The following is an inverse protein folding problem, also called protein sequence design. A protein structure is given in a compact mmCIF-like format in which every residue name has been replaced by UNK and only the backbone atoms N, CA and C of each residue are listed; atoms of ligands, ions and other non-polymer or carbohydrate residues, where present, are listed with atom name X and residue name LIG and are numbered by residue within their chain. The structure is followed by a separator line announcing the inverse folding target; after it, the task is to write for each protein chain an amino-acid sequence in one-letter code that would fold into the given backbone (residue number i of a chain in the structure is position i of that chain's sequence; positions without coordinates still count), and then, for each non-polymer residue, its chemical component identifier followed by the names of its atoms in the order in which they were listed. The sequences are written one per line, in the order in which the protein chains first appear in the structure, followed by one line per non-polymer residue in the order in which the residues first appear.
data_IF_069855218238
#
_entry.id   IF_069855218238
#
_cell.length_a   1.000
_cell.length_b   1.000
_cell.length_c   1.000
_cell.angle_alpha   90.00
_cell.angle_beta   90.00
_cell.angle_gamma   90.00
#
_symmetry.space_group_name_H-M   'P 1'
#
loop_
_entity.id
_entity.type
_entity.pdbx_description
1 polymer ?
#
# COMPACT_ATOMS: atom_id res chain seq x y z
N UNK A 1 -10.63 -6.88 4.92
CA UNK A 1 -9.94 -8.28 4.51
C UNK A 1 -11.00 -8.39 3.54
N UNK A 2 -12.73 -8.22 3.11
CA UNK A 2 -12.78 -7.94 1.70
C UNK A 2 -12.60 -7.41 0.18
N UNK A 3 -11.57 -6.08 0.79
CA UNK A 3 -11.17 -5.11 0.11
C UNK A 3 -9.97 -5.80 -0.39
N UNK A 4 -9.08 -6.62 0.71
CA UNK A 4 -7.51 -6.99 0.42
C UNK A 4 -7.16 -8.15 -0.46
N UNK A 5 -8.10 -9.36 -0.06
CA UNK A 5 -8.27 -10.41 -0.71
C UNK A 5 -9.30 -10.36 -2.20
N UNK A 6 -9.97 -9.43 -2.34
CA UNK A 6 -10.96 -9.04 -3.90
C UNK A 6 -11.86 -9.59 -3.89
N UNK A 7 -12.86 -9.93 -2.57
CA UNK A 7 -14.04 -10.71 -2.22
C UNK A 7 -14.97 -9.23 -2.87
N UNK A 8 -14.25 -7.65 -2.80
CA UNK A 8 -15.07 -6.52 -3.43
C UNK A 8 -14.72 -6.36 -4.93
N UNK A 9 -16.37 -6.07 -5.34
CA UNK A 9 -16.04 -4.64 -6.24
C UNK A 9 -14.73 -4.09 -6.44
N UNK A 10 -14.31 -2.86 -7.18
CA UNK A 10 -14.09 -1.83 -7.19
C UNK A 10 -14.07 -0.67 -6.54
N UNK A 11 -15.48 -0.46 -7.00
CA UNK A 11 -16.78 0.41 -6.48
C UNK A 11 -17.07 -0.01 -4.75
N UNK A 12 -16.87 -0.83 -4.36
CA UNK A 12 -17.16 -2.09 -2.77
C UNK A 12 -15.81 -0.93 -2.66
N UNK A 13 -15.18 -1.83 -2.64
CA UNK A 13 -13.87 -1.51 -2.36
C UNK A 13 -13.79 0.23 -2.04
N UNK A 14 -13.44 0.56 -2.69
CA UNK A 14 -13.86 2.08 -2.81
C UNK A 14 -14.67 2.81 -1.31
N UNK A 15 -15.93 2.09 -1.35
CA UNK A 15 -17.25 2.81 0.16
C UNK A 15 -16.24 2.04 1.25
N UNK A 16 -15.67 1.10 1.26
CA UNK A 16 -15.17 0.49 2.09
C UNK A 16 -14.17 0.93 2.87
N UNK A 17 -12.65 1.54 1.94
CA UNK A 17 -11.78 2.45 2.29
C UNK A 17 -12.21 3.52 2.69
N UNK A 18 -13.52 4.12 2.25
CA UNK A 18 -13.79 5.73 2.02
C UNK A 18 -14.73 5.21 4.30
N UNK A 19 -15.57 4.39 4.52
CA UNK A 19 -15.76 4.37 5.18
C UNK A 19 -15.18 4.35 6.55
N UNK A 20 -13.88 2.93 6.46
CA UNK A 20 -12.71 3.19 7.32
C UNK A 20 -12.21 4.50 7.56
N UNK A 21 -11.76 5.39 6.79
CA UNK A 21 -11.31 6.60 6.84
C UNK A 21 -12.33 7.41 7.53
N UNK A 22 -13.66 7.98 7.76
CA UNK A 22 -14.76 8.47 7.75
C UNK A 22 -14.78 8.08 9.39
N UNK A 23 -14.39 6.96 9.80
CA UNK A 23 -14.85 5.81 11.06
C UNK A 23 -13.68 6.58 11.53
N UNK A 24 -12.36 6.55 10.85
CA UNK A 24 -10.91 6.78 12.11
C UNK A 24 -11.07 8.72 12.27
N UNK A 25 -11.77 9.25 11.57
CA UNK A 25 -11.85 10.59 11.69
C UNK A 25 -12.95 11.18 12.72
N UNK A 26 -14.14 10.44 12.42
CA UNK A 26 -15.10 10.64 13.45
C UNK A 26 -15.05 9.82 15.20
N UNK A 27 -13.95 9.01 15.16
CA UNK A 27 -13.61 8.27 16.38
C UNK A 27 -12.77 9.46 17.07
N UNK A 28 -11.60 10.52 16.12
CA UNK A 28 -10.47 10.94 16.76
C UNK A 28 -9.14 10.43 16.42
N UNK A 29 -9.66 9.05 16.01
CA UNK A 29 -8.11 8.20 16.14
C UNK A 29 -6.76 9.08 15.23
N UNK A 30 -5.52 8.66 16.03
CA UNK A 30 -4.41 9.25 15.31
C UNK A 30 -3.84 8.22 14.14
N UNK A 31 -4.21 7.14 14.15
CA UNK A 31 -3.63 6.42 12.93
C UNK A 31 -4.82 4.87 12.35
N UNK A 32 -4.81 4.48 11.07
CA UNK A 32 -5.77 3.47 10.86
C UNK A 32 -6.02 2.56 12.13
N UNK A 33 -6.46 1.21 11.74
CA UNK A 33 -6.92 0.31 12.66
C UNK A 33 -7.71 0.14 13.79
N UNK A 34 -9.03 1.34 13.43
CA UNK A 34 -9.90 1.08 14.47
C UNK A 34 -10.84 -0.26 14.24
N UNK A 35 -11.30 -0.62 15.48
CA UNK A 35 -11.98 -1.94 15.16
C UNK A 35 -13.37 -1.82 14.96
N UNK A 36 -13.96 -1.38 15.80
CA UNK A 36 -15.52 -1.11 16.00
C UNK A 36 -15.76 0.26 15.95
N UNK A 37 -16.27 0.82 15.68
CA UNK A 37 -17.30 2.35 15.81
C UNK A 37 -18.50 2.45 14.88
N UNK A 38 -19.21 3.07 15.27
CA UNK A 38 -19.20 3.89 17.27
C UNK A 38 -18.98 2.41 18.00
N UNK A 39 -18.56 2.46 19.21
CA UNK A 39 -18.24 1.19 19.85
C UNK A 39 -20.05 0.84 20.56
N UNK A 40 -20.18 -0.27 20.58
CA UNK A 40 -21.47 -0.77 21.10
C UNK A 40 -21.44 -0.73 22.70
N UNK A 41 -22.45 -0.45 23.41
CA UNK A 41 -22.53 0.05 25.12
C UNK A 41 -21.40 -1.10 25.77
N UNK A 42 -21.18 -0.45 27.04
CA UNK A 42 -20.51 -1.42 27.84
C UNK A 42 -21.03 -2.64 28.43
N UNK A 43 -22.74 -2.67 28.26
CA UNK A 43 -23.18 -3.86 28.47
C UNK A 43 -23.39 -5.53 27.35
N UNK A 44 -23.39 -4.94 26.28
CA UNK A 44 -23.83 -5.34 25.25
C UNK A 44 -22.64 -7.05 25.08
N UNK A 45 -20.84 -6.77 25.36
CA UNK A 45 -20.09 -7.79 25.56
C UNK A 45 -20.09 -7.87 26.97
N UNK A 46 -19.91 -9.25 27.26
CA UNK A 46 -19.98 -9.97 28.71
C UNK A 46 -18.37 -9.91 29.49
N UNK A 47 -17.80 -9.30 28.23
CA UNK A 47 -16.20 -9.29 28.76
C UNK A 47 -15.79 -7.82 29.46
N UNK A 48 -14.95 -7.74 30.20
CA UNK A 48 -14.79 -6.70 30.87
C UNK A 48 -13.79 -5.74 30.14
N UNK A 49 -13.16 -6.17 29.08
CA UNK A 49 -11.87 -5.69 28.45
C UNK A 49 -12.87 -5.25 27.38
N UNK A 50 -14.11 -5.66 26.76
CA UNK A 50 -14.70 -5.32 25.93
C UNK A 50 -15.95 -3.90 26.04
N UNK A 51 -15.32 -3.38 27.00
CA UNK A 51 -16.05 -1.79 27.22
C UNK A 51 -15.64 -1.36 26.00
N UNK A 52 -16.99 -0.03 26.23
CA UNK A 52 -17.11 1.34 25.12
C UNK A 52 -15.25 1.86 24.99
N UNK A 53 -15.22 1.70 23.72
CA UNK A 53 -13.84 2.39 23.22
C UNK A 53 -12.47 1.69 23.58
N UNK A 54 -12.17 0.24 24.53
CA UNK A 54 -11.12 -0.22 24.54
C UNK A 54 -11.31 -1.85 23.62
N UNK A 55 -10.31 -2.40 23.40
CA UNK A 55 -9.74 -3.81 22.92
C UNK A 55 -10.43 -3.78 21.54
N UNK A 56 -11.28 -4.75 21.48
CA UNK A 56 -11.67 -4.69 19.69
C UNK A 56 -13.55 -3.80 19.68
N UNK A 57 -13.92 -3.18 21.14
CA UNK A 57 -15.14 -2.66 21.37
C UNK A 57 -14.17 -1.20 20.68
N UNK A 58 -13.71 -1.11 19.68
CA UNK A 58 -13.41 0.61 19.40
C UNK A 58 -12.15 0.77 20.05
N UNK A 59 -11.12 0.02 20.42
CA UNK A 59 -9.89 0.11 20.52
C UNK A 59 -9.17 0.24 18.72
N UNK A 60 -8.02 0.74 19.06
CA UNK A 60 -7.09 0.30 17.99
C UNK A 60 -5.92 -0.25 17.62
N UNK A 61 -6.20 -1.23 16.71
CA UNK A 61 -5.27 -2.18 16.69
C UNK A 61 -4.37 -2.25 15.39
N UNK A 62 -2.77 -2.54 15.60
CA UNK A 62 -2.12 -2.19 14.92
C UNK A 62 -2.10 -3.33 13.97
N UNK A 63 -2.21 -4.46 14.21
CA UNK A 63 -2.55 -6.01 13.18
C UNK A 63 -3.44 -5.59 12.20
N UNK A 64 -4.44 -4.87 12.71
CA UNK A 64 -5.50 -4.19 11.93
C UNK A 64 -5.12 -3.10 11.34
N UNK A 65 -4.60 -2.09 11.48
CA UNK A 65 -3.91 -1.39 11.03
C UNK A 65 -2.85 -1.96 9.54
N UNK A 66 -2.48 -2.69 9.97
CA UNK A 66 -1.07 -3.25 8.98
C UNK A 66 -2.37 -4.13 7.45
N UNK A 67 -2.97 -4.66 7.98
CA UNK A 67 -4.44 -5.03 6.84
C UNK A 67 -5.18 -3.67 6.39
N UNK A 68 -5.01 -3.00 6.66
CA UNK A 68 -6.13 -2.12 6.16
C UNK A 68 -5.21 -1.48 5.30
N UNK A 69 -3.99 -1.18 5.23
CA UNK A 69 -2.70 -0.30 4.55
C UNK A 69 -2.69 -1.24 3.31
N UNK A 70 -2.07 -2.42 3.70
CA UNK A 70 -2.22 -3.20 2.64
C UNK A 70 -3.04 -3.24 1.03
N UNK A 71 -4.58 -3.18 1.93
CA UNK A 71 -5.65 -3.17 0.88
C UNK A 71 -5.68 -1.60 0.04
N UNK A 72 -5.04 -0.95 1.27
CA UNK A 72 -5.38 0.43 0.66
C UNK A 72 -4.03 0.38 -0.48
N UNK A 73 -3.06 -0.04 -0.27
CA UNK A 73 -2.19 0.43 -1.52
C UNK A 73 -2.30 -0.73 -2.94
N UNK A 74 -2.86 -2.05 -2.57
CA UNK A 74 -3.55 -2.89 -3.63
C UNK A 74 -4.71 -2.53 -4.39
N UNK A 75 -5.31 -2.07 -3.33
CA UNK A 75 -6.59 -1.00 -4.03
C UNK A 75 -6.15 0.26 -5.10
N UNK A 76 -4.44 0.94 -5.08
CA UNK A 76 -4.92 2.26 -6.29
C UNK A 76 -4.93 3.16 -4.89
N UNK A 77 -4.92 3.18 -3.49
CA UNK A 77 -4.66 4.27 -2.74
C UNK A 77 -3.52 4.54 -1.84
N UNK A 78 -2.70 4.44 -2.87
CA UNK A 78 -1.26 4.30 -2.29
C UNK A 78 -0.72 6.12 -1.54
N UNK A 79 -1.24 6.92 -2.04
CA UNK A 79 -0.91 8.30 -1.37
C UNK A 79 -1.66 8.23 0.25
N UNK A 80 -2.66 7.50 0.45
CA UNK A 80 -3.56 7.37 1.55
C UNK A 80 -2.42 6.18 2.59
N UNK A 81 -2.41 5.38 1.87
CA UNK A 81 -1.48 4.37 2.32
C UNK A 81 -0.60 4.62 2.95
N UNK A 82 -0.01 5.33 2.26
CA UNK A 82 1.66 6.03 3.03
C UNK A 82 1.41 6.89 3.50
N UNK A 83 0.09 7.93 4.00
CA UNK A 83 0.17 8.45 5.14
C UNK A 83 -0.22 7.62 6.41
N UNK A 84 -0.89 6.48 5.99
CA UNK A 84 -1.53 5.74 7.39
C UNK A 84 -0.28 4.64 7.72
N UNK A 85 0.30 4.35 6.73
CA UNK A 85 1.64 4.02 7.20
C UNK A 85 3.00 5.20 8.28
N UNK A 86 2.91 6.86 7.56
CA UNK A 86 3.80 7.64 8.31
C UNK A 86 2.98 7.90 9.51
N UNK A 87 2.02 7.43 9.98
CA UNK A 87 0.62 8.01 11.15
C UNK A 87 1.18 6.32 12.32
N UNK A 88 1.28 5.26 11.96
CA UNK A 88 1.42 3.98 12.39
C UNK A 88 2.82 4.54 12.98
N UNK A 89 3.74 4.71 12.00
CA UNK A 89 5.18 5.17 12.73
C UNK A 89 5.31 6.37 13.68
N UNK A 90 4.63 7.47 13.66
CA UNK A 90 4.37 8.15 14.65
C UNK A 90 4.22 8.12 16.09
N UNK A 91 3.38 6.80 15.69
CA UNK A 91 2.55 6.31 17.07
C UNK A 91 3.48 5.94 17.75
N UNK A 92 4.51 5.07 17.19
CA UNK A 92 5.67 4.01 17.24
C UNK A 92 6.69 4.72 18.08
N UNK A 93 7.08 5.74 17.16
CA UNK A 93 8.34 6.76 17.68
C UNK A 93 7.68 7.16 18.94
N UNK A 94 6.31 7.61 19.72
CA UNK A 94 6.60 7.44 21.05
C UNK A 94 5.90 6.45 22.33
N UNK A 95 6.43 5.41 21.39
CA UNK A 95 6.80 4.28 22.16
C UNK A 95 7.63 3.16 21.85
N UNK A 96 8.91 3.69 22.07
CA UNK A 96 9.58 2.87 21.00
C UNK A 96 10.25 1.50 21.77
N UNK A 97 10.22 0.59 20.88
CA UNK A 97 10.81 -0.37 21.00
C UNK A 97 9.08 -1.67 21.49
N UNK A 98 8.16 -0.82 21.55
CA UNK A 98 7.22 -1.62 21.76
C UNK A 98 6.06 -1.24 20.74
N UNK A 99 5.56 -2.60 20.62
CA UNK A 99 4.24 -3.05 19.67
C UNK A 99 2.94 -3.44 20.38
N UNK A 100 2.30 -2.63 20.36
CA UNK A 100 0.66 -2.81 21.39
C UNK A 100 -0.02 -3.62 20.61
N UNK A 101 -0.58 -4.38 21.17
CA UNK A 101 -1.72 -5.46 20.73
C UNK A 101 -2.66 -4.15 20.25
N UNK A 102 -3.36 -3.51 21.18
CA UNK A 102 -4.29 -2.54 21.09
C UNK A 102 -4.14 -2.01 21.54
N UNK A 103 -4.69 -0.08 21.19
CA UNK A 103 -4.22 0.97 22.16
C UNK A 103 -5.94 1.78 22.12
N UNK A 104 -6.43 2.76 22.85
CA UNK A 104 -6.98 3.38 22.50
C UNK A 104 -7.35 5.06 21.74
N UNK A 105 -7.91 5.10 21.14
CA UNK A 105 -7.75 5.57 19.95
C UNK A 105 -7.26 7.32 19.81
N UNK A 106 -7.08 7.75 21.60
CA UNK A 106 -6.50 8.66 21.72
C UNK A 106 -5.21 8.61 22.78
N UNK A 107 -4.91 7.80 22.53
CA UNK A 107 -3.63 6.96 23.28
C UNK A 107 -2.12 8.36 23.13
N UNK A 108 -2.18 9.38 24.11
CA UNK A 108 -1.05 10.23 24.27
C UNK A 108 -0.10 10.03 24.76
N UNK A 109 1.39 10.43 24.61
CA UNK A 109 2.69 9.87 24.68
C UNK A 109 2.94 10.20 26.40
N UNK A 110 2.17 11.08 27.07
CA UNK A 110 2.40 12.16 28.26
C UNK A 110 1.17 10.43 29.15
N UNK A 111 0.49 9.31 28.66
CA UNK A 111 0.13 8.53 29.56
C UNK A 111 1.01 7.74 30.04
N UNK A 112 1.64 8.20 30.94
CA UNK A 112 3.14 7.65 31.80
C UNK A 112 3.01 6.01 31.80
N UNK A 113 1.65 4.96 31.44
CA UNK A 113 1.51 3.93 32.13
C UNK A 113 0.24 3.68 31.35
N UNK A 114 0.13 3.28 30.05
CA UNK A 114 -1.77 3.00 29.79
C UNK A 114 -1.53 1.53 30.87
N UNK A 115 -2.54 2.26 31.55
CA UNK A 115 -3.52 0.80 32.07
C UNK A 115 -4.16 0.19 31.00
N UNK A 116 -4.86 -0.98 31.44
CA UNK A 116 -5.66 -1.88 30.60
C UNK A 116 -7.04 -0.83 29.81
N UNK A 117 -6.99 0.50 31.01
CA UNK A 117 -8.09 0.96 29.94
C UNK A 117 -7.84 1.80 29.11
N UNK A 118 -6.39 1.80 29.03
CA UNK A 118 -5.91 2.43 27.78
C UNK A 118 -4.97 1.98 26.97
N UNK A 119 -4.39 0.35 27.26
CA UNK A 119 -3.78 -0.19 26.11
C UNK A 119 -3.23 -1.60 26.45
N UNK A 120 -3.23 -2.49 25.50
CA UNK A 120 -2.35 -3.80 26.10
C UNK A 120 -1.64 -3.77 26.68
N UNK A 121 -1.39 -4.79 27.93
CA UNK A 121 -0.40 -5.13 28.80
C UNK A 121 0.62 -6.10 27.78
N UNK A 122 0.26 -6.36 26.65
CA UNK A 122 1.35 -6.88 25.55
C UNK A 122 1.99 -6.19 24.55
N UNK A 123 3.04 -5.43 25.06
CA UNK A 123 4.41 -4.75 24.19
C UNK A 123 4.88 -4.96 23.13
N UNK A 124 4.57 -6.47 22.75
CA UNK A 124 5.69 -7.17 22.30
C UNK A 124 4.77 -7.63 21.12
N UNK A 125 3.82 -7.31 20.66
CA UNK A 125 2.85 -8.54 19.79
C UNK A 125 3.10 -8.16 18.36
N UNK A 126 4.09 -9.30 18.05
CA UNK A 126 4.23 -9.92 17.27
C UNK A 126 3.24 -9.41 15.12
N UNK A 127 1.87 -9.87 15.45
CA UNK A 127 0.93 -9.76 14.86
C UNK A 127 0.77 -8.44 14.14
N UNK A 128 1.11 -7.64 14.62
CA UNK A 128 1.12 -6.12 14.83
C UNK A 128 2.43 -5.86 13.60
N UNK A 129 3.62 -6.22 13.68
CA UNK A 129 4.75 -6.07 13.19
C UNK A 129 4.82 -6.92 12.20
N UNK A 130 4.38 -7.80 11.83
CA UNK A 130 4.32 -8.89 10.70
C UNK A 130 3.34 -8.41 9.76
N UNK A 131 2.02 -7.97 10.07
CA UNK A 131 1.20 -7.03 8.89
C UNK A 131 1.68 -5.89 9.05
N UNK A 132 2.46 -4.97 9.68
CA UNK A 132 3.54 -3.60 9.10
C UNK A 132 3.93 -4.10 8.04
N UNK A 133 5.15 -5.09 8.53
CA UNK A 133 6.33 -5.72 7.52
C UNK A 133 5.65 -5.98 6.19
N UNK A 134 4.32 -7.01 6.13
CA UNK A 134 4.01 -7.40 5.09
C UNK A 134 3.25 -6.22 4.38
N UNK A 135 2.91 -5.15 4.88
CA UNK A 135 2.00 -3.74 4.20
C UNK A 135 3.32 -2.92 3.60
N UNK A 136 4.59 -2.93 3.92
CA UNK A 136 5.80 -2.24 3.81
C UNK A 136 5.87 -2.97 2.38
N UNK A 137 6.23 -4.50 2.79
CA UNK A 137 6.83 -5.65 1.79
C UNK A 137 5.99 -5.62 0.49
N UNK A 138 4.43 -5.89 0.17
CA UNK A 138 3.98 -6.45 -0.87
C UNK A 138 2.86 -5.41 -1.06
N UNK A 139 2.36 -4.43 -0.11
CA UNK A 139 1.91 -2.93 -0.39
C UNK A 139 2.82 -1.75 -0.68
N UNK A 140 4.18 -1.34 -0.05
CA UNK A 140 4.72 -0.30 -0.55
C UNK A 140 5.51 -0.98 -1.15
N UNK A 141 6.46 -1.59 -0.92
CA UNK A 141 7.63 -2.07 -1.87
C UNK A 141 6.73 -3.19 -3.42
N UNK A 142 5.49 -3.69 -3.16
CA UNK A 142 5.26 -4.20 -3.61
C UNK A 142 5.27 -5.38 -4.62
N UNK A 143 6.53 -6.05 -3.61
CA UNK A 143 7.01 -7.72 -4.07
C UNK A 143 6.01 -8.58 -3.26
N UNK A 144 5.44 -9.49 -4.25
CA UNK A 144 4.59 -10.52 -4.02
C UNK A 144 4.91 -12.01 -4.67
N UNK A 145 5.87 -12.68 -3.92
CA UNK A 145 5.96 -14.53 -4.64
C UNK A 145 4.38 -15.27 -4.49
N UNK A 146 4.05 -15.53 -5.52
CA UNK A 146 2.94 -16.36 -5.40
C UNK A 146 3.29 -17.73 -5.30
N UNK A 147 1.95 -18.69 -4.77
CA UNK A 147 1.92 -20.31 -5.12
C UNK A 147 2.60 -20.49 -6.42
N UNK A 148 3.76 -21.36 -5.83
CA UNK A 148 5.31 -21.82 -7.45
C UNK A 148 6.14 -21.29 -7.34
N UNK A 149 6.24 -20.01 -6.88
CA UNK A 149 7.54 -18.87 -6.59
C UNK A 149 6.87 -18.08 -7.90
N UNK A 150 5.86 -17.81 -8.38
CA UNK A 150 6.05 -16.62 -8.92
C UNK A 150 6.05 -15.44 -8.84
N UNK A 151 6.68 -14.54 -9.53
CA UNK A 151 7.36 -13.27 -9.18
C UNK A 151 6.00 -12.50 -9.31
N UNK A 152 5.45 -11.40 -8.96
CA UNK A 152 4.67 -9.97 -8.90
C UNK A 152 5.24 -8.83 -8.03
N UNK A 153 5.75 -8.10 -9.48
CA UNK A 153 6.59 -6.61 -8.59
C UNK A 153 5.74 -5.11 -8.80
N UNK A 154 4.53 -4.53 -8.07
CA UNK A 154 4.52 -3.38 -8.05
C UNK A 154 4.75 -1.84 -7.62
N UNK A 155 5.59 -1.41 -8.10
CA UNK A 155 6.47 -0.86 -6.99
C UNK A 155 5.43 0.74 -7.00
N UNK A 156 4.96 0.92 -5.82
CA UNK A 156 3.82 2.12 -5.25
C UNK A 156 4.74 2.74 -4.29
N UNK A 157 6.01 3.35 -4.50
CA UNK A 157 6.79 4.47 -3.79
C UNK A 157 6.50 5.54 -4.96
N UNK A 158 6.19 5.40 -6.04
CA UNK A 158 5.58 7.11 -6.47
C UNK A 158 6.38 8.11 -6.35
N UNK A 159 6.65 9.33 -5.85
CA UNK A 159 8.03 10.06 -6.04
C UNK A 159 8.49 9.74 -4.46
N UNK A 160 8.53 9.10 -3.73
CA UNK A 160 9.76 8.57 -3.14
C UNK A 160 11.21 7.68 -4.01
N UNK A 161 11.88 7.84 -3.11
CA UNK A 161 13.17 7.27 -3.44
C UNK A 161 12.96 5.96 -2.45
N UNK A 162 13.57 4.18 -2.81
CA UNK A 162 13.51 3.38 -1.72
C UNK A 162 13.89 2.32 -2.78
N UNK A 163 14.48 1.17 -1.62
CA UNK A 163 15.36 -0.08 -2.28
C UNK A 163 14.96 -1.21 -1.44
N UNK A 164 15.05 -2.42 -1.85
CA UNK A 164 13.99 -3.52 -0.81
C UNK A 164 14.92 -4.70 -1.56
N UNK A 165 14.89 -5.63 -0.06
CA UNK A 165 15.24 -6.81 -1.04
C UNK A 165 14.19 -8.11 -0.25
N UNK A 166 14.21 -8.70 -1.04
CA UNK A 166 12.80 -9.73 -0.43
C UNK A 166 13.68 -11.39 -1.01
N UNK A 167 13.81 -12.03 -0.51
CA UNK A 167 13.88 -13.51 -0.45
C UNK A 167 12.74 -14.25 0.06
N UNK A 168 12.86 -15.02 -1.32
CA UNK A 168 11.72 -16.42 -0.37
C UNK A 168 12.25 -17.68 -0.19
N UNK A 169 12.73 -17.53 1.04
CA UNK A 169 14.23 -18.44 2.08
C UNK A 169 13.01 -20.23 1.20
N UNK A 170 14.28 -21.31 0.77
CA UNK A 170 13.42 -22.17 0.57
C UNK A 170 13.62 -22.93 -0.81
N UNK A 171 13.20 -21.75 -1.61
CA UNK A 171 13.37 -21.37 -3.29
C UNK A 171 14.56 -21.23 -3.93
N UNK A 172 15.48 -20.92 -3.16
CA UNK A 172 16.71 -19.88 -3.89
C UNK A 172 16.17 -18.57 -4.61
N UNK A 173 15.15 -18.53 -4.03
CA UNK A 173 14.46 -16.92 -5.02
C UNK A 173 14.72 -15.75 -4.50
N UNK A 174 15.16 -14.88 -4.93
CA UNK A 174 15.03 -13.39 -4.55
C UNK A 174 15.16 -12.62 -5.43
N UNK A 175 14.87 -11.34 -5.11
CA UNK A 175 14.50 -9.72 -5.78
C UNK A 175 15.25 -8.73 -4.91
N UNK A 176 16.03 -8.08 -5.26
CA UNK A 176 16.73 -7.02 -5.19
C UNK A 176 16.22 -5.59 -5.60
N UNK A 177 15.61 -4.41 -5.49
CA UNK A 177 15.92 -3.19 -6.20
C UNK A 177 15.99 -1.87 -5.61
N UNK A 178 16.46 -1.02 -6.51
CA UNK A 178 16.47 0.24 -5.64
C UNK A 178 15.71 0.91 -6.83
N UNK A 179 14.83 2.12 -6.01
CA UNK A 179 13.81 3.23 -7.08
C UNK A 179 14.35 4.39 -6.71
N UNK A 180 14.68 5.11 -8.15
CA UNK A 180 14.96 6.47 -7.71
C UNK A 180 14.21 7.29 -8.77
N UNK A 181 13.50 8.09 -8.19
CA UNK A 181 12.40 9.39 -9.27
C UNK A 181 13.06 10.34 -9.36
N UNK A 182 12.94 11.00 -10.24
CA UNK A 182 13.39 12.27 -10.57
C UNK A 182 12.24 13.27 -11.52
N UNK A 183 12.30 14.26 -11.61
CA UNK A 183 11.65 15.17 -12.13
C UNK A 183 11.18 14.88 -13.48
N UNK A 184 11.72 14.26 -14.17
CA UNK A 184 11.14 14.15 -15.81
C UNK A 184 11.53 12.11 -15.87
N UNK A 185 11.99 11.18 -14.93
CA UNK A 185 11.75 10.42 -14.87
C UNK A 185 11.94 9.50 -13.72
N UNK A 186 11.38 8.21 -13.76
CA UNK A 186 11.63 7.25 -12.95
C UNK A 186 12.40 5.89 -13.22
N UNK A 187 13.65 5.60 -12.57
CA UNK A 187 14.56 4.51 -12.83
C UNK A 187 13.93 3.31 -11.47
N UNK A 188 14.03 1.89 -11.84
CA UNK A 188 14.08 1.02 -11.14
C UNK A 188 15.27 -0.33 -11.61
N UNK A 189 16.26 0.06 -10.65
CA UNK A 189 17.67 -1.05 -10.92
C UNK A 189 17.12 -2.49 -10.26
N UNK A 190 17.18 -3.49 -11.05
CA UNK A 190 16.77 -4.83 -10.07
C UNK A 190 17.64 -5.83 -10.27
N UNK A 191 17.58 -6.35 -9.38
CA UNK A 191 18.32 -8.18 -9.48
C UNK A 191 17.16 -8.85 -9.37
N UNK A 192 17.23 -9.44 -9.59
CA UNK A 192 16.29 -11.18 -9.37
C UNK A 192 17.30 -12.56 -9.98
N UNK A 193 16.89 -13.44 -9.11
CA UNK A 193 17.83 -14.76 -8.75
C UNK A 193 16.25 -15.41 -8.85
N UNK A 194 15.95 -16.09 -10.08
CA UNK A 194 14.58 -16.77 -10.16
C UNK A 194 14.79 -17.25 -11.52
N UNK A 195 13.46 -17.56 -11.81
CA UNK A 195 13.04 -18.30 -13.83
C UNK A 195 11.90 -17.12 -14.04
N UNK A 196 11.59 -17.00 -15.19
CA UNK A 196 10.76 -16.70 -15.98
C UNK A 196 10.49 -14.79 -15.99
N UNK A 197 9.86 -14.98 -17.01
CA UNK A 197 9.22 -13.27 -16.77
C UNK A 197 8.46 -12.75 -15.98
N UNK A 198 8.26 -12.05 -15.43
CA UNK A 198 7.74 -11.68 -14.15
C UNK A 198 6.74 -10.28 -14.77
N UNK A 199 5.08 -9.87 -14.14
CA UNK A 199 4.65 -8.66 -13.92
C UNK A 199 5.26 -7.78 -13.28
N UNK A 200 5.43 -6.09 -14.04
CA UNK A 200 6.07 -4.98 -13.57
C UNK A 200 4.84 -3.97 -13.72
N UNK A 201 5.05 -3.27 -12.38
CA UNK A 201 4.39 -1.99 -12.86
C UNK A 201 5.00 -0.90 -11.55
N UNK A 202 5.44 0.07 -12.52
CA UNK A 202 6.05 1.34 -11.79
C UNK A 202 5.00 2.35 -11.56
N UNK A 203 4.07 3.11 -10.18
CA UNK A 203 3.34 3.67 -10.02
C UNK A 203 3.86 5.24 -10.37
N UNK A 204 3.07 5.59 -11.43
CA UNK A 204 3.27 6.98 -11.89
C UNK A 204 2.77 7.92 -11.00
N UNK A 205 3.86 9.00 -11.03
CA UNK A 205 3.65 10.56 -9.72
C UNK A 205 1.96 11.02 -10.51
N UNK A 206 1.57 11.84 -9.62
CA UNK A 206 0.13 12.67 -9.91
C UNK A 206 0.17 13.35 -11.08
N UNK A 207 -0.52 13.65 -11.90
CA UNK A 207 -0.32 14.57 -12.94
C UNK A 207 0.30 13.83 -13.77
N UNK A 208 0.97 12.91 -13.86
CA UNK A 208 2.52 12.64 -15.06
C UNK A 208 1.49 11.33 -16.00
N UNK A 209 2.34 10.95 -17.27
CA UNK A 209 1.89 10.04 -17.64
C UNK A 209 3.12 9.89 -18.52
N UNK A 210 3.55 8.31 -18.83
CA UNK A 210 4.41 7.48 -19.87
C UNK A 210 5.15 8.37 -20.66
N UNK A 211 6.06 8.73 -21.20
CA UNK A 211 5.99 9.23 -23.01
C UNK A 211 6.80 8.08 -23.18
N UNK A 212 8.16 7.47 -22.54
CA UNK A 212 8.56 6.00 -23.05
C UNK A 212 9.05 5.30 -22.33
N UNK A 213 9.09 4.22 -22.47
CA UNK A 213 10.16 3.44 -21.61
C UNK A 213 10.83 2.28 -21.53
N UNK A 214 12.34 2.25 -21.08
CA UNK A 214 13.64 1.47 -21.66
C UNK A 214 13.67 0.10 -20.61
N UNK A 215 14.18 -0.69 -21.00
CA UNK A 215 14.78 -1.74 -20.31
C UNK A 215 16.18 -2.37 -20.83
N UNK A 216 17.27 -1.99 -19.84
CA UNK A 216 18.52 -2.02 -20.33
C UNK A 216 18.90 -0.87 -21.53
N UNK A 217 18.52 0.61 -21.89
CA UNK A 217 18.53 1.66 -22.68
C UNK A 217 17.57 0.67 -24.35
N UNK A 218 17.32 -0.35 -23.97
CA UNK A 218 16.04 -1.10 -25.12
C UNK A 218 14.93 -0.26 -25.06
N UNK A 219 14.29 0.49 -26.12
CA UNK A 219 12.49 0.51 -25.84
C UNK A 219 11.91 -0.98 -25.23
N UNK A 220 11.30 -0.83 -24.63
CA UNK A 220 10.38 -1.76 -24.01
C UNK A 220 8.61 -1.70 -24.15
N UNK A 221 8.14 -2.35 -24.56
CA UNK A 221 6.59 -2.21 -24.57
C UNK A 221 6.09 -2.05 -23.45
N UNK A 222 5.12 -1.26 -23.30
CA UNK A 222 4.48 -1.24 -22.25
C UNK A 222 2.84 -0.35 -22.15
N UNK A 223 2.09 -0.53 -20.91
CA UNK A 223 0.65 -0.19 -21.13
C UNK A 223 0.70 1.05 -19.52
N UNK A 224 -0.16 2.32 -19.98
CA UNK A 224 -0.64 2.57 -19.10
C UNK A 224 -1.69 1.97 -18.15
N UNK A 225 -2.17 1.43 -16.90
CA UNK A 225 -3.21 1.14 -16.18
C UNK A 225 -3.38 1.99 -14.99
N UNK A 226 -4.59 1.70 -14.80
CA UNK A 226 -5.78 2.39 -13.65
C UNK A 226 -5.91 1.71 -12.55
N UNK A 227 -5.49 1.86 -11.34
CA UNK A 227 -6.14 0.81 -10.55
C UNK A 227 -6.01 2.03 -9.15
N UNK A 228 -7.70 1.75 -9.08
CA UNK A 228 -7.80 2.70 -8.07
C UNK A 228 -7.81 4.10 -8.58
N UNK A 229 -6.98 5.07 -7.94
CA UNK A 229 -6.89 6.34 -8.08
C UNK A 229 -5.34 5.82 -8.57
N UNK A 230 -4.74 5.32 -8.29
CA UNK A 230 -3.44 5.28 -9.16
C UNK A 230 -2.74 5.05 -10.74
N UNK A 231 -2.17 5.22 -10.88
CA UNK A 231 -2.01 5.09 -12.33
C UNK A 231 -0.53 4.13 -12.49
N UNK A 232 -0.26 2.91 -13.13
CA UNK A 232 1.04 2.62 -13.16
C UNK A 232 1.66 2.53 -14.78
N UNK A 233 2.70 2.78 -15.01
CA UNK A 233 3.31 2.16 -16.12
C UNK A 233 3.51 0.52 -16.03
N UNK A 234 2.82 -0.54 -16.85
CA UNK A 234 2.92 -2.05 -17.30
C UNK A 234 3.94 -2.17 -18.38
N UNK A 235 4.73 -3.04 -17.65
CA UNK A 235 5.47 -4.00 -18.63
C UNK A 235 6.26 -5.06 -18.33
N UNK A 236 6.50 -6.31 -19.09
CA UNK A 236 7.12 -7.63 -18.44
C UNK A 236 8.65 -7.06 -17.99
N UNK A 237 8.74 -7.48 -16.56
CA UNK A 237 10.47 -7.40 -16.46
C UNK A 237 11.07 -9.08 -16.48
N UNK A 238 12.20 -9.29 -16.51
CA UNK A 238 12.80 -10.14 -16.96
C UNK A 238 13.94 -11.06 -16.35
N UNK A 239 14.12 -12.21 -15.92
CA UNK A 239 15.65 -12.74 -14.47
C UNK A 239 17.03 -11.92 -15.02
N UNK A 240 17.57 -11.21 -14.47
CA UNK A 240 18.88 -10.96 -14.43
C UNK A 240 19.15 -9.83 -13.53
N UNK A 241 20.24 -9.17 -13.97
CA UNK A 241 20.21 -7.73 -13.75
C UNK A 241 19.70 -6.59 -14.88
N UNK A 242 18.92 -5.78 -14.72
CA UNK A 242 18.53 -5.27 -15.37
C UNK A 242 17.96 -3.84 -14.73
N UNK A 243 17.83 -2.57 -15.59
CA UNK A 243 17.57 -0.95 -15.34
C UNK A 243 16.11 -0.65 -16.19
N UNK A 244 15.10 -0.62 -15.47
CA UNK A 244 14.15 0.24 -16.22
C UNK A 244 13.75 1.83 -15.88
N UNK A 245 13.98 2.65 -16.85
CA UNK A 245 13.79 3.86 -17.18
C UNK A 245 12.54 4.01 -18.02
N UNK A 246 11.54 5.14 -17.36
CA UNK A 246 10.20 5.50 -17.46
C UNK A 246 10.95 7.17 -17.70
N UNK A 247 10.46 7.54 -19.11
CA UNK A 247 10.43 8.95 -18.97
C UNK A 247 8.97 9.84 -19.06
N UNK A 248 8.98 10.66 -18.05
CA UNK A 248 7.43 11.08 -17.84
C UNK A 248 7.31 12.61 -18.17
N UNK A 249 6.29 12.82 -18.85
CA UNK A 249 5.71 14.27 -19.17
C UNK A 249 4.51 14.75 -17.98
N UNK A 250 4.41 15.76 -18.17
CA UNK A 250 3.07 16.42 -17.52
C UNK A 250 1.70 15.42 -18.44
N UNK A 251 0.80 15.31 -17.34
CA UNK A 251 -0.58 14.85 -18.29
C UNK A 251 -1.19 15.83 -18.99
N UNK A 252 -1.37 15.90 -19.98
CA UNK A 252 -2.07 16.16 -20.77
C UNK A 252 -3.56 16.32 -20.39
N UNK A 253 -3.81 18.04 -20.10
CA UNK A 253 -5.15 18.58 -19.14
C UNK A 253 -6.16 17.22 -19.97
N UNK A 254 -7.44 17.23 -18.97
CA UNK A 254 -8.66 15.93 -19.62
C UNK A 254 -9.21 16.39 -20.56
N UNK A 255 -9.64 17.28 -21.15
CA UNK A 255 -9.88 18.09 -21.85
C UNK A 255 -9.28 18.03 -23.42
N UNK A 256 -7.39 17.68 -23.40
CA UNK A 256 -7.12 17.19 -24.17
C UNK A 256 -7.23 15.33 -24.73
N UNK A 257 -7.14 14.66 -23.65
CA UNK A 257 -7.52 13.33 -23.71
C UNK A 257 -8.10 12.94 -24.32
N UNK A 258 -9.71 13.78 -23.53
CA UNK A 258 -11.26 13.80 -24.57
C UNK A 258 -10.81 13.61 -25.84
N UNK A 259 -10.26 14.78 -26.29
CA UNK A 259 -10.06 15.04 -27.78
C UNK A 259 -9.16 13.97 -28.37
N UNK A 260 -8.38 12.98 -27.68
CA UNK A 260 -7.54 12.31 -28.68
C UNK A 260 -8.17 10.51 -28.63
N UNK A 261 -9.45 10.82 -27.69
CA UNK A 261 -10.06 9.48 -27.63
C UNK A 261 -11.33 9.62 -28.76
N UNK A 262 -11.49 10.84 -29.02
CA UNK A 262 -12.46 10.78 -30.08
C UNK A 262 -11.72 11.00 -31.80
N UNK A 263 -10.59 11.45 -31.23
CA UNK A 263 -9.72 11.54 -33.26
C UNK A 263 -10.14 9.83 -33.25
N UNK A 264 -9.78 8.94 -32.77
CA UNK A 264 -9.51 7.73 -32.76
C UNK A 264 -11.08 7.02 -33.35
N UNK A 265 -11.97 7.42 -32.74
CA UNK A 265 -13.40 7.14 -32.92
C UNK A 265 -13.87 7.72 -34.50
N UNK A 266 -13.02 8.49 -34.76
CA UNK A 266 -13.73 9.21 -36.47
C UNK A 266 -12.76 8.43 -37.10
N UNK A 267 -11.57 8.15 -36.83
CA UNK A 267 -10.82 7.19 -38.06
C UNK A 267 -10.59 5.80 -37.73
N UNK A 268 -11.82 5.19 -38.08
CA UNK A 268 -11.01 3.62 -38.14
C UNK A 268 -10.69 3.22 -39.57
N UNK A 269 -8.98 3.45 -39.29
CA UNK A 269 -8.25 3.07 -40.57
C UNK A 269 -6.96 3.98 -41.31
N UNK A 270 -6.29 3.89 -40.82
CA UNK A 270 -4.93 4.18 -41.44
C UNK A 270 -3.84 3.26 -40.31
N UNK A 271 -3.86 2.10 -40.71
CA UNK A 271 -2.94 1.39 -39.93
C UNK A 271 -2.75 0.06 -39.96
#
# INVERSE_FOLDING_TARGET
MAAQVGFSSPAQTQAILAALAQAQLAAGATQPGLSLWPPYASWTFPQVDMQAGRYQNGGVWDWWAGVQIEAEFKAGYSRRALLHLRQVARAWANHPGQVYEWQARGLRPETRQPDLAHASMARDYAAGAATLVQAINAGLYGVEWQAGGALRVTVRLGEASGAITSTLTGAGRALSYTYTPAADALALSYRTWGVGAFPLWLRLPPDRDAAAVTLDAADAVFTVERVGADRYVALTGVPGVHTVTVRILPSPPWWEQWRLRWRYLREPGSG
#
